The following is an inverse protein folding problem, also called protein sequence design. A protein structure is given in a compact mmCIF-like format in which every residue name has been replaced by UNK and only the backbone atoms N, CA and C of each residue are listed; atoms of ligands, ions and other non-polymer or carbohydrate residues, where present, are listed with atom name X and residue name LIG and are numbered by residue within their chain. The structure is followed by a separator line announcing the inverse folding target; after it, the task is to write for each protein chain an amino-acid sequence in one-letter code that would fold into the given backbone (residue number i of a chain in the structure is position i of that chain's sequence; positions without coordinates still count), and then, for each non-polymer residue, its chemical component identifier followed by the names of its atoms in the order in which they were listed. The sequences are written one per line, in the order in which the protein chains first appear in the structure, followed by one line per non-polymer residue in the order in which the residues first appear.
data_IF_535302490136
#
_entry.id   IF_535302490136
#
_cell.length_a   1.000
_cell.length_b   1.000
_cell.length_c   1.000
_cell.angle_alpha   90.00
_cell.angle_beta   90.00
_cell.angle_gamma   90.00
#
_symmetry.space_group_name_H-M   'P 1'
#
loop_
_entity.id
_entity.type
_entity.pdbx_description
1 polymer ?
#
# COMPACT_ATOMS: atom_id res chain seq x y z
N UNK A 1 -31.14 17.29 -5.46
CA UNK A 1 -31.33 17.10 -4.09
C UNK A 1 -30.96 18.50 -3.51
N UNK A 2 -31.43 19.15 -2.94
CA UNK A 2 -31.69 20.40 -2.69
C UNK A 2 -30.33 20.24 -1.02
N UNK A 3 -29.29 20.70 -0.99
CA UNK A 3 -28.38 20.11 0.46
C UNK A 3 -29.34 21.03 1.35
N UNK A 4 -30.04 20.93 2.19
CA UNK A 4 -30.05 21.18 3.86
C UNK A 4 -29.11 21.97 4.58
N UNK A 5 -29.08 23.50 4.63
CA UNK A 5 -28.24 24.11 5.14
C UNK A 5 -28.31 23.83 6.87
N UNK A 6 -26.66 23.39 7.00
CA UNK A 6 -26.36 23.03 8.39
C UNK A 6 -25.59 22.17 8.82
N UNK A 7 -26.02 20.67 7.73
CA UNK A 7 -25.78 19.58 7.72
C UNK A 7 -24.51 19.06 7.44
N UNK A 8 -23.84 19.92 6.74
CA UNK A 8 -22.41 20.02 6.40
C UNK A 8 -21.22 20.08 6.64
N UNK A 9 -20.29 19.48 7.46
CA UNK A 9 -19.25 19.27 7.69
C UNK A 9 -17.82 18.97 7.10
N UNK A 10 -16.65 19.93 7.39
CA UNK A 10 -15.71 19.47 6.60
C UNK A 10 -15.00 18.51 6.93
N UNK A 11 -14.97 17.22 6.03
CA UNK A 11 -14.22 16.28 6.41
C UNK A 11 -12.38 16.44 5.81
N UNK A 12 -11.26 16.11 6.56
CA UNK A 12 -10.20 16.44 5.95
C UNK A 12 -9.47 14.90 4.96
N UNK A 13 -9.50 15.51 3.72
CA UNK A 13 -8.92 14.28 3.34
C UNK A 13 -8.01 13.07 3.61
N UNK A 14 -7.29 13.56 4.85
CA UNK A 14 -6.67 12.75 5.41
C UNK A 14 -6.99 11.26 6.02
N UNK A 15 -8.64 11.11 6.27
CA UNK A 15 -9.26 10.54 7.20
C UNK A 15 -9.95 9.65 5.57
N UNK A 16 -10.30 10.65 4.27
CA UNK A 16 -10.88 9.25 3.28
C UNK A 16 -9.97 8.90 2.00
N UNK A 17 -8.65 9.50 2.01
CA UNK A 17 -7.58 9.00 1.15
C UNK A 17 -6.77 8.03 1.32
N UNK A 18 -6.44 7.14 0.98
CA UNK A 18 -5.03 6.12 0.71
C UNK A 18 -3.97 7.35 1.49
N UNK A 19 -3.41 6.25 2.21
CA UNK A 19 -2.06 7.31 2.97
C UNK A 19 -0.77 6.48 1.71
N UNK A 20 -0.81 7.00 0.93
CA UNK A 20 0.85 7.12 0.07
C UNK A 20 2.21 7.27 0.54
N UNK A 21 3.06 6.84 0.28
CA UNK A 21 4.66 6.73 0.13
C UNK A 21 4.92 6.79 -0.91
N UNK A 22 5.57 8.17 -1.67
CA UNK A 22 6.34 7.86 -3.12
C UNK A 22 5.44 7.32 -4.24
N UNK A 23 3.83 7.20 -3.70
CA UNK A 23 2.66 6.89 -4.56
C UNK A 23 2.34 5.65 -4.59
N UNK A 24 3.29 4.82 -3.62
CA UNK A 24 3.16 3.31 -3.32
C UNK A 24 1.91 3.35 -1.64
N UNK A 25 1.49 2.31 -1.49
CA UNK A 25 0.78 2.37 0.05
C UNK A 25 1.65 2.38 0.87
N UNK A 26 1.50 2.88 1.98
CA UNK A 26 2.20 3.00 2.85
C UNK A 26 3.02 1.70 3.48
N UNK A 27 2.06 0.89 4.09
CA UNK A 27 2.56 -0.21 4.27
C UNK A 27 3.14 -1.52 3.59
N UNK A 28 3.18 -1.31 2.50
CA UNK A 28 3.92 -2.27 0.95
C UNK A 28 5.39 -1.51 1.03
N UNK A 29 5.08 -0.01 1.10
CA UNK A 29 6.92 0.52 1.31
C UNK A 29 7.65 0.19 2.45
N UNK A 30 6.85 0.04 3.55
CA UNK A 30 7.62 -0.29 4.78
C UNK A 30 7.91 -1.36 4.39
N UNK A 31 7.48 -2.51 3.64
CA UNK A 31 7.55 -3.86 3.95
C UNK A 31 8.39 -4.00 2.99
N UNK A 32 8.58 -3.48 1.77
CA UNK A 32 9.48 -3.34 0.78
C UNK A 32 11.01 -2.86 1.46
N UNK A 33 11.07 -1.63 2.29
CA UNK A 33 12.20 -1.43 2.27
C UNK A 33 12.98 -2.00 3.44
N UNK A 34 12.14 -2.59 4.28
CA UNK A 34 12.39 -3.12 5.44
C UNK A 34 13.11 -4.78 4.97
N UNK A 35 12.31 -5.45 4.49
CA UNK A 35 13.09 -6.90 3.44
C UNK A 35 14.42 -6.33 2.62
N UNK A 36 14.71 -5.18 2.16
CA UNK A 36 15.38 -4.54 1.10
C UNK A 36 16.48 -4.46 2.09
N UNK A 37 16.61 -3.49 3.29
CA UNK A 37 17.37 -3.15 3.85
C UNK A 37 17.54 -4.69 4.83
N UNK A 38 17.34 -5.33 5.21
CA UNK A 38 17.65 -6.50 5.84
C UNK A 38 18.01 -7.74 5.13
N UNK A 39 18.26 -7.66 3.80
CA UNK A 39 19.08 -8.81 2.47
C UNK A 39 19.86 -7.62 2.30
N UNK A 40 20.28 -5.96 1.98
CA UNK A 40 21.05 -5.37 1.54
C UNK A 40 21.92 -5.01 2.43
N UNK A 41 21.87 -4.79 4.04
CA UNK A 41 22.46 -4.55 4.87
C UNK A 41 23.22 -5.85 5.97
N UNK A 42 21.82 -6.57 5.80
CA UNK A 42 21.86 -7.70 7.12
C UNK A 42 23.02 -8.78 6.48
N UNK A 43 22.43 -9.25 5.22
CA UNK A 43 23.47 -10.36 4.48
C UNK A 43 24.59 -9.71 3.63
N UNK A 44 24.51 -8.34 3.67
CA UNK A 44 25.79 -7.53 2.78
C UNK A 44 25.80 -7.76 1.58
N UNK A 45 24.34 -8.03 0.74
CA UNK A 45 24.15 -8.07 -0.50
C UNK A 45 23.46 -7.27 -0.89
N UNK A 46 24.16 -5.97 -1.00
CA UNK A 46 23.96 -4.65 -0.71
C UNK A 46 22.95 -3.99 -2.37
N UNK A 47 23.69 -4.93 -3.91
CA UNK A 47 23.08 -5.16 -4.91
C UNK A 47 21.47 -5.83 -5.53
N UNK A 48 21.38 -6.59 -4.32
CA UNK A 48 20.18 -7.79 -4.22
C UNK A 48 19.28 -7.01 -3.39
N UNK A 49 19.91 -6.40 -2.32
CA UNK A 49 18.44 -5.19 -1.52
C UNK A 49 18.47 -4.16 -2.75
N UNK A 50 19.11 -3.72 -2.80
CA UNK A 50 18.71 -2.65 -3.67
C UNK A 50 18.53 -2.66 -5.24
N UNK A 51 18.11 -3.72 -5.64
CA UNK A 51 17.36 -4.38 -6.91
C UNK A 51 16.39 -4.62 -6.15
N UNK A 52 16.20 -5.44 -5.48
CA UNK A 52 14.42 -5.62 -4.52
C UNK A 52 14.15 -4.35 -4.51
N UNK A 53 14.58 -3.66 -3.38
CA UNK A 53 13.84 -2.01 -3.30
C UNK A 53 13.42 -1.48 -4.64
N UNK A 54 14.16 -1.41 -5.78
CA UNK A 54 13.78 -0.70 -6.64
C UNK A 54 12.53 -1.19 -7.67
N UNK A 55 12.66 -2.45 -7.79
CA UNK A 55 11.73 -3.23 -8.72
C UNK A 55 10.01 -3.40 -7.71
N UNK A 56 10.63 -3.54 -6.42
CA UNK A 56 9.04 -3.76 -5.21
C UNK A 56 8.48 -2.68 -4.96
N UNK A 57 9.57 -1.63 -5.07
CA UNK A 57 8.84 -0.41 -4.63
C UNK A 57 8.45 0.40 -6.27
N UNK A 58 8.81 0.37 -7.15
CA UNK A 58 8.31 0.36 -8.24
C UNK A 58 7.04 -0.24 -8.95
N UNK A 59 6.96 -1.87 -8.82
CA UNK A 59 5.72 -2.51 -9.41
C UNK A 59 4.59 -1.77 -7.55
N UNK A 60 5.04 -1.89 -6.45
CA UNK A 60 3.95 -0.78 -5.85
C UNK A 60 3.12 0.21 -6.11
N UNK A 61 3.97 0.76 -6.87
CA UNK A 61 3.52 2.37 -7.64
C UNK A 61 2.78 2.26 -8.71
N UNK A 62 3.20 1.47 -9.30
CA UNK A 62 2.33 0.95 -10.54
C UNK A 62 1.24 0.53 -10.11
N UNK A 63 0.91 -0.44 -9.10
CA UNK A 63 0.01 -1.42 -9.05
C UNK A 63 -1.41 -0.23 -8.14
N UNK A 64 -0.23 0.93 -6.85
CA UNK A 64 -1.52 1.93 -6.02
C UNK A 64 -1.89 2.91 -7.78
N UNK A 65 -1.04 3.09 -8.89
CA UNK A 65 -1.96 4.09 -9.79
C UNK A 65 -2.91 3.19 -10.64
N UNK A 66 -2.88 2.05 -10.36
CA UNK A 66 -4.17 1.21 -10.80
C UNK A 66 -5.05 1.26 -9.78
N UNK A 67 -4.92 0.95 -8.50
CA UNK A 67 -6.20 0.87 -7.65
C UNK A 67 -5.38 0.97 -6.58
N UNK A 68 -5.26 2.39 -5.42
CA UNK A 68 -4.76 2.54 -4.37
C UNK A 68 -4.99 1.34 -3.08
N UNK A 69 -6.30 0.84 -3.50
CA UNK A 69 -6.70 -0.13 -1.98
C UNK A 69 -6.19 -1.67 -2.41
N UNK A 70 -5.61 -1.84 -3.49
CA UNK A 70 -5.09 -3.02 -3.86
C UNK A 70 -4.68 -4.04 -2.58
N UNK A 71 -4.26 -3.74 -1.54
CA UNK A 71 -3.73 -3.96 -0.39
C UNK A 71 -4.48 -4.23 0.57
N UNK A 72 -5.89 -3.60 0.68
CA UNK A 72 -6.70 -4.13 1.89
C UNK A 72 -7.45 -5.19 1.07
N UNK A 73 -7.83 -4.40 -0.55
CA UNK A 73 -8.57 -5.79 -1.31
C UNK A 73 -8.04 -7.44 -0.86
N UNK A 74 -6.45 -7.42 -1.17
CA UNK A 74 -5.70 -9.30 -1.39
C UNK A 74 -5.64 -9.36 0.03
N UNK A 75 -5.09 -8.15 1.69
CA UNK A 75 -5.43 -8.55 2.75
C UNK A 75 -6.70 -9.83 3.38
N UNK A 76 -8.02 -8.84 2.38
CA UNK A 76 -9.22 -9.59 2.75
C UNK A 76 -9.28 -10.86 2.06
N UNK A 77 -8.67 -10.70 0.96
CA UNK A 77 -8.96 -12.29 -0.13
C UNK A 77 -8.09 -13.66 0.56
N UNK A 78 -7.00 -13.23 1.19
CA UNK A 78 -6.08 -14.08 2.12
C UNK A 78 -6.47 -14.45 3.24
N UNK A 79 -7.37 -13.86 3.23
CA UNK A 79 -8.38 -13.72 5.02
C UNK A 79 -9.65 -14.64 4.86
N UNK A 80 -10.25 -14.44 3.81
CA UNK A 80 -11.44 -14.99 3.27
C UNK A 80 -11.12 -16.40 2.31
N UNK A 81 -10.21 -16.22 2.14
CA UNK A 81 -10.18 -17.63 1.21
C UNK A 81 -10.83 -19.16 1.44
N UNK A 82 -10.57 -19.11 3.06
CA UNK A 82 -10.74 -20.15 3.82
C UNK A 82 -12.40 -20.60 3.60
N UNK A 83 -13.52 -19.71 4.22
CA UNK A 83 -14.57 -19.37 4.51
C UNK A 83 -15.58 -19.73 2.99
N UNK A 84 -14.97 -19.03 1.99
CA UNK A 84 -16.19 -18.80 0.89
C UNK A 84 -15.81 -19.87 -0.16
N UNK A 85 -15.50 -20.97 0.08
CA UNK A 85 -15.41 -22.00 -1.15
C UNK A 85 -16.87 -22.43 -1.53
N UNK A 86 -17.06 -22.33 -2.83
CA UNK A 86 -18.12 -22.95 -3.54
C UNK A 86 -17.85 -23.92 -4.02
#
# INVERSE_FOLDING_TARGET
MAALQGFEVPVHRALTEPILLGGAPRAVAILNGTLAAAIGLGLQQWIAGVVMFVAGHTLAVFAARRDPDFMAVLARHLRQRGWWRC
#
